data_IF_658030600113
#
_entry.id   IF_658030600113
#
_cell.length_a   1.000
_cell.length_b   1.000
_cell.length_c   1.000
_cell.angle_alpha   90.00
_cell.angle_beta   90.00
_cell.angle_gamma   90.00
#
_symmetry.space_group_name_H-M   'P 1'
#
loop_
_entity.id
_entity.type
_entity.pdbx_description
1 polymer ?
#
# COMPACT_ATOMS: atom_id res chain seq x y z
N UNK A 1 -26.83 -8.33 -2.03
CA UNK A 1 -26.20 -8.12 -3.05
C UNK A 1 -26.35 -7.08 -3.67
N UNK A 2 -25.70 -6.07 -2.82
CA UNK A 2 -25.77 -4.90 -3.25
C UNK A 2 -24.05 -3.97 -3.14
N UNK A 3 -23.12 -4.79 -2.75
CA UNK A 3 -22.10 -4.76 -2.88
C UNK A 3 -21.82 -4.36 -4.73
N UNK A 4 -22.30 -5.50 -5.71
CA UNK A 4 -22.01 -5.34 -6.84
C UNK A 4 -22.63 -4.62 -7.76
N UNK A 5 -23.74 -3.04 -7.29
CA UNK A 5 -24.31 -2.20 -7.95
C UNK A 5 -23.66 -0.94 -7.83
N UNK A 6 -23.68 -0.22 -9.13
CA UNK A 6 -23.21 0.92 -9.58
C UNK A 6 -21.92 1.60 -8.98
N UNK A 7 -21.57 2.74 -8.21
CA UNK A 7 -20.49 3.28 -7.52
C UNK A 7 -19.86 1.97 -6.38
N UNK A 8 -20.73 1.01 -5.34
CA UNK A 8 -19.97 0.17 -4.90
C UNK A 8 -19.21 -0.84 -5.51
N UNK A 9 -19.66 -1.08 -7.09
CA UNK A 9 -18.77 -2.02 -7.90
C UNK A 9 -17.47 -1.52 -8.08
N UNK A 10 -17.16 -0.36 -8.47
CA UNK A 10 -15.55 0.18 -8.35
C UNK A 10 -15.53 0.19 -7.18
N UNK A 11 -15.88 0.53 -6.12
CA UNK A 11 -14.82 0.60 -4.25
C UNK A 11 -14.54 -0.71 -4.47
N UNK A 12 -15.60 -1.80 -4.65
CA UNK A 12 -15.02 -3.05 -4.37
C UNK A 12 -13.96 -3.45 -5.21
N UNK A 13 -14.24 -3.45 -6.72
CA UNK A 13 -13.16 -3.52 -7.59
C UNK A 13 -11.75 -3.16 -6.98
N UNK A 14 -11.68 -1.67 -6.79
CA UNK A 14 -10.33 -1.25 -6.51
C UNK A 14 -9.86 -1.90 -4.83
N UNK A 15 -10.32 -2.22 -4.30
CA UNK A 15 -10.27 -2.44 -3.01
C UNK A 15 -9.70 -4.05 -3.11
N UNK A 16 -10.29 -5.09 -3.99
CA UNK A 16 -9.88 -6.85 -4.40
C UNK A 16 -8.94 -6.76 -5.34
N UNK A 17 -8.54 -4.94 -6.26
CA UNK A 17 -7.31 -5.05 -7.39
C UNK A 17 -5.97 -5.02 -6.50
N UNK A 18 -6.13 -4.14 -4.95
CA UNK A 18 -4.83 -3.35 -4.18
C UNK A 18 -4.12 -5.09 -3.65
N UNK A 19 -5.33 -5.37 -2.94
CA UNK A 19 -5.41 -6.76 -2.08
C UNK A 19 -4.88 -8.07 -3.14
N UNK A 20 -4.85 -7.87 -4.11
CA UNK A 20 -4.35 -8.60 -5.09
C UNK A 20 -2.85 -8.61 -5.48
N UNK A 21 -2.68 -7.42 -5.80
CA UNK A 21 -1.41 -6.65 -5.94
C UNK A 21 -0.41 -6.74 -4.97
N UNK A 22 -0.89 -6.21 -3.84
CA UNK A 22 -0.10 -6.79 -2.28
C UNK A 22 0.24 -8.53 -2.49
N UNK A 23 -0.66 -9.33 -2.94
CA UNK A 23 -0.03 -10.61 -3.03
C UNK A 23 1.16 -10.89 -4.22
N UNK A 24 0.53 -10.63 -5.51
CA UNK A 24 1.03 -10.71 -7.05
C UNK A 24 2.42 -10.12 -6.99
N UNK A 25 2.98 -9.05 -5.88
CA UNK A 25 4.43 -8.50 -6.03
C UNK A 25 5.62 -9.15 -5.45
N UNK A 26 4.90 -10.51 -4.62
CA UNK A 26 5.71 -11.41 -4.54
C UNK A 26 6.07 -11.43 -3.06
N UNK A 27 5.12 -10.58 -1.89
CA UNK A 27 5.69 -11.04 -0.86
C UNK A 27 6.28 -12.11 0.27
N UNK A 28 5.58 -13.19 -0.59
CA UNK A 28 5.77 -14.30 0.15
C UNK A 28 7.23 -15.39 -0.39
N UNK A 29 7.41 -14.70 -1.50
CA UNK A 29 8.45 -14.87 -2.20
C UNK A 29 9.93 -14.18 -1.49
N UNK A 30 9.99 -13.28 -0.43
CA UNK A 30 11.04 -12.75 0.05
C UNK A 30 10.52 -13.43 1.65
N UNK A 31 9.47 -13.79 2.15
CA UNK A 31 9.05 -13.91 3.84
C UNK A 31 9.29 -15.19 3.74
N UNK A 32 8.59 -16.09 3.38
CA UNK A 32 8.45 -17.93 2.96
C UNK A 32 9.79 -18.29 2.16
N UNK A 33 10.02 -17.74 1.15
CA UNK A 33 11.13 -18.28 0.23
C UNK A 33 12.93 -17.87 -0.28
N UNK A 34 12.69 -16.73 0.74
CA UNK A 34 13.93 -16.34 1.10
C UNK A 34 15.65 -17.29 1.47
N UNK A 35 14.82 -17.89 2.41
CA UNK A 35 16.02 -18.92 2.66
C UNK A 35 16.16 -19.88 1.42
N UNK A 36 15.32 -20.29 1.22
CA UNK A 36 15.25 -20.86 -0.17
C UNK A 36 16.26 -20.44 -1.56
N UNK A 37 15.79 -19.00 -1.66
CA UNK A 37 16.45 -18.51 -2.63
C UNK A 37 17.55 -18.35 -2.18
N UNK A 38 18.47 -17.71 -1.31
CA UNK A 38 19.49 -17.82 -0.35
C UNK A 38 20.54 -19.07 -1.09
N UNK A 39 19.99 -19.79 -1.03
CA UNK A 39 20.32 -21.39 -0.85
C UNK A 39 20.82 -21.34 -2.36
N UNK A 40 19.96 -21.37 -3.10
CA UNK A 40 20.20 -21.09 -4.54
C UNK A 40 21.07 -20.23 -5.43
N UNK A 41 21.47 -19.21 -4.79
CA UNK A 41 22.83 -18.57 -4.98
C UNK A 41 23.71 -18.58 -4.57
N UNK A 42 23.99 -19.66 -3.94
CA UNK A 42 25.44 -20.10 -2.98
C UNK A 42 25.61 -19.64 -1.89
N UNK A 43 24.84 -18.92 -0.82
CA UNK A 43 24.59 -17.92 0.04
C UNK A 43 24.16 -18.85 1.21
N UNK A 44 23.93 -20.08 1.00
CA UNK A 44 23.53 -21.05 1.97
C UNK A 44 23.52 -21.20 3.67
N UNK A 45 25.23 -20.80 4.24
CA UNK A 45 25.75 -21.05 5.26
C UNK A 45 24.73 -19.58 6.27
N UNK A 46 24.27 -18.83 5.26
CA UNK A 46 24.01 -17.70 5.76
C UNK A 46 22.58 -17.32 5.86
N UNK A 47 21.59 -18.22 4.79
CA UNK A 47 20.64 -18.46 4.28
C UNK A 47 19.56 -17.63 5.51
N UNK A 48 19.67 -18.21 7.24
CA UNK A 48 19.01 -18.25 7.99
C UNK A 48 19.16 -16.73 8.47
N UNK A 49 20.36 -16.41 8.74
CA UNK A 49 20.65 -15.08 9.40
C UNK A 49 19.98 -13.68 8.28
N UNK A 50 20.13 -14.26 7.18
CA UNK A 50 19.32 -13.14 5.96
C UNK A 50 18.36 -13.29 6.12
N UNK A 51 17.38 -14.50 6.71
CA UNK A 51 15.74 -14.17 6.68
C UNK A 51 15.47 -13.29 7.54
N UNK A 52 16.05 -13.77 9.12
CA UNK A 52 15.47 -13.31 10.12
C UNK A 52 15.86 -11.72 10.43
N UNK A 53 17.12 -11.40 9.47
CA UNK A 53 17.12 -9.88 9.66
C UNK A 53 16.10 -9.23 8.51
N UNK A 54 15.74 -9.99 7.35
CA UNK A 54 14.29 -9.23 6.75
C UNK A 54 13.00 -9.85 7.50
N UNK A 55 13.25 -10.26 8.02
CA UNK A 55 11.87 -9.68 9.17
C UNK A 55 12.03 -9.25 10.44
N UNK A 56 13.25 -9.03 10.74
CA UNK A 56 13.36 -7.83 11.84
C UNK A 56 13.45 -6.40 11.02
N UNK A 57 13.80 -6.34 9.94
CA UNK A 57 13.73 -4.81 9.01
C UNK A 57 12.01 -4.65 8.87
N UNK A 58 12.04 -5.73 8.35
CA UNK A 58 10.35 -5.54 8.08
C UNK A 58 8.96 -4.68 9.51
N UNK A 59 9.60 -5.26 10.38
CA UNK A 59 8.49 -4.77 11.64
C UNK A 59 9.00 -3.44 11.57
N UNK A 60 10.46 -2.98 11.58
CA UNK A 60 10.98 -1.71 11.47
C UNK A 60 9.66 -0.59 10.75
N UNK A 61 10.60 -1.06 8.95
CA UNK A 61 9.85 -1.15 8.20
C UNK A 61 8.07 -0.66 8.18
N UNK A 62 7.22 -1.47 8.32
CA UNK A 62 5.94 -1.53 8.53
C UNK A 62 5.39 -0.40 10.18
N UNK A 63 6.38 -0.55 10.82
CA UNK A 63 6.08 0.76 11.93
C UNK A 63 6.25 2.11 11.19
N UNK A 64 7.58 2.65 10.64
CA UNK A 64 7.73 3.47 9.89
C UNK A 64 6.59 3.88 8.61
N UNK A 65 5.87 2.87 8.34
CA UNK A 65 4.94 3.34 7.33
C UNK A 65 3.80 3.55 7.64
N UNK A 66 3.29 4.24 8.86
CA UNK A 66 1.99 4.68 9.42
C UNK A 66 2.54 5.58 9.32
N UNK A 67 3.50 7.15 9.46
CA UNK A 67 3.93 7.85 9.47
C UNK A 67 4.56 8.09 7.96
N UNK A 68 5.00 7.69 7.13
CA UNK A 68 5.24 7.76 5.99
C UNK A 68 3.87 7.73 4.82
N UNK A 69 2.61 7.06 5.35
CA UNK A 69 1.27 7.23 5.05
C UNK A 69 0.64 8.30 4.95
N UNK A 70 0.83 8.37 6.58
CA UNK A 70 0.44 10.29 6.71
C UNK A 70 0.72 11.19 6.17
N UNK A 71 1.56 11.37 5.99
CA UNK A 71 3.24 12.48 5.70
C UNK A 71 2.85 12.55 3.73
N UNK A 72 2.95 11.60 2.68
CA UNK A 72 3.27 11.07 1.32
C UNK A 72 2.24 11.38 0.87
N UNK A 73 0.95 10.67 1.66
CA UNK A 73 -0.48 10.36 0.98
C UNK A 73 -0.28 8.88 0.16
N UNK A 74 -1.68 8.18 0.24
CA UNK A 74 -1.45 6.61 -0.17
C UNK A 74 -0.91 6.29 -1.68
N UNK A 75 -1.57 7.01 -2.57
CA UNK A 75 -1.27 6.64 -4.15
C UNK A 75 0.44 6.98 -4.33
N UNK A 76 0.73 8.47 -3.81
CA UNK A 76 2.13 8.82 -4.43
C UNK A 76 3.26 7.20 -3.99
N UNK A 77 2.56 6.97 -2.37
CA UNK A 77 3.66 5.85 -2.16
C UNK A 77 3.71 4.42 -2.88
N UNK A 78 2.50 4.08 -2.88
CA UNK A 78 1.90 2.75 -4.56
C UNK A 78 2.38 2.86 -4.97
N UNK A 79 2.66 4.21 -6.07
CA UNK A 79 2.93 4.37 -7.11
C UNK A 79 4.28 4.41 -7.23
N UNK A 80 5.46 5.08 -6.51
CA UNK A 80 7.16 5.10 -5.97
C UNK A 80 7.28 3.60 -5.59
N UNK A 81 6.82 3.39 -4.47
CA UNK A 81 7.31 2.10 -4.03
C UNK A 81 6.96 0.80 -4.72
N UNK A 82 6.21 0.77 -5.90
CA UNK A 82 6.15 -0.44 -7.28
C UNK A 82 7.13 -0.05 -8.07
N UNK A 83 7.40 1.12 -7.83
CA UNK A 83 8.50 1.86 -9.52
C UNK A 83 9.44 1.27 -8.86
N UNK A 84 10.10 1.78 -7.65
CA UNK A 84 11.61 0.95 -7.02
C UNK A 84 11.50 -0.80 -6.35
N UNK A 85 10.45 -0.93 -5.92
CA UNK A 85 10.55 -2.32 -6.08
C UNK A 85 10.73 -2.97 -6.93
N UNK A 86 9.75 -2.83 -8.27
CA UNK A 86 10.16 -3.45 -9.48
C UNK A 86 11.51 -3.59 -9.88
N UNK A 87 12.19 -2.48 -9.57
CA UNK A 87 13.78 -1.70 -9.75
C UNK A 87 14.79 -2.83 -9.59
N UNK A 88 14.05 -3.22 -7.98
CA UNK A 88 15.14 -3.46 -7.41
C UNK A 88 14.74 -5.10 -7.25
N UNK A 89 13.93 -5.82 -7.78
CA UNK A 89 13.29 -7.67 -8.42
C UNK A 89 14.42 -7.42 -9.67
N UNK A 90 13.99 -6.68 -10.59
CA UNK A 90 14.68 -6.71 -11.69
C UNK A 90 16.06 -6.83 -11.34
N UNK A 91 17.18 -6.02 -10.91
CA UNK A 91 18.32 -5.85 -10.42
C UNK A 91 18.68 -7.42 -9.70
N UNK A 92 18.02 -7.99 -8.77
CA UNK A 92 17.94 -9.48 -8.69
C UNK A 92 17.94 -10.57 -9.25
N UNK A 93 17.25 -10.11 -9.83
CA UNK A 93 16.88 -11.14 -11.13
C UNK A 93 18.20 -10.79 -12.45
N UNK A 94 18.66 -9.95 -12.62
CA UNK A 94 19.75 -10.06 -13.34
C UNK A 94 21.08 -10.59 -12.64
N UNK A 95 21.47 -9.72 -11.39
CA UNK A 95 22.44 -10.66 -10.37
C UNK A 95 22.38 -11.95 -10.53
N UNK A 96 21.39 -12.77 -9.90
CA UNK A 96 20.94 -14.05 -9.86
C UNK A 96 21.04 -14.65 -11.20
N UNK A 97 21.55 -14.33 -12.28
CA UNK A 97 21.69 -15.01 -13.52
C UNK A 97 23.12 -15.18 -13.79
N UNK A 98 24.07 -14.51 -13.28
CA UNK A 98 25.86 -14.78 -13.21
C UNK A 98 26.58 -16.52 -12.73
N UNK A 99 26.41 -16.56 -13.74
CA UNK A 99 27.36 -18.23 -13.32
C UNK A 99 28.86 -17.97 -12.64
N UNK A 100 29.08 -18.30 -11.78
CA UNK A 100 29.81 -18.02 -10.85
C UNK A 100 29.55 -16.36 -10.01
N UNK A 101 28.65 -15.79 -9.17
CA UNK A 101 28.71 -14.54 -8.56
C UNK A 101 30.07 -14.20 -7.68
N UNK A 102 30.82 -12.52 -7.90
CA UNK A 102 31.39 -12.46 -6.68
C UNK A 102 30.78 -11.92 -5.71
N UNK A 103 31.73 -11.69 -4.66
CA UNK A 103 31.45 -11.55 -3.37
C UNK A 103 30.57 -10.28 -3.28
N UNK A 104 31.02 -9.06 -4.29
CA UNK A 104 30.12 -8.03 -4.74
C UNK A 104 28.75 -8.14 -4.94
N UNK A 105 28.93 -9.43 -6.11
CA UNK A 105 27.31 -9.52 -6.85
C UNK A 105 26.52 -10.57 -5.86
N UNK A 106 26.97 -11.09 -4.86
CA UNK A 106 26.23 -11.97 -3.95
C UNK A 106 25.63 -11.02 -2.66
N UNK A 107 26.01 -9.94 -2.17
CA UNK A 107 25.90 -9.14 -1.23
C UNK A 107 24.80 -8.27 -2.23
N UNK A 108 24.90 -7.74 -3.76
CA UNK A 108 23.77 -7.08 -4.17
C UNK A 108 22.55 -7.80 -3.98
N UNK A 109 22.77 -9.32 -4.16
CA UNK A 109 21.66 -9.98 -4.50
C UNK A 109 20.66 -9.64 -2.59
N UNK A 110 21.24 -9.87 -1.70
CA UNK A 110 21.02 -10.08 -0.38
C UNK A 110 20.41 -8.20 0.01
N UNK A 111 21.12 -7.21 -0.78
CA UNK A 111 21.18 -5.69 -0.39
C UNK A 111 20.06 -5.51 -1.06
N UNK A 112 19.62 -6.25 -2.22
CA UNK A 112 18.32 -5.68 -3.12
C UNK A 112 16.94 -6.47 -2.64
N UNK A 113 17.24 -7.96 -2.49
CA UNK A 113 16.17 -8.38 -1.64
C UNK A 113 15.72 -7.74 -0.38
N UNK A 114 17.08 -7.22 0.54
CA UNK A 114 16.43 -6.64 1.75
C UNK A 114 15.58 -5.10 1.20
N UNK A 115 15.72 -4.32 0.49
CA UNK A 115 15.28 -3.08 0.30
C UNK A 115 14.05 -3.82 -0.88
N UNK A 116 14.25 -4.22 -1.41
CA UNK A 116 12.69 -4.86 -1.70
C UNK A 116 11.57 -5.14 -0.72
N UNK A 117 12.27 -6.11 0.16
CA UNK A 117 11.52 -5.88 1.15
C UNK A 117 10.81 -4.79 2.56
N UNK A 118 11.71 -4.00 2.32
CA UNK A 118 11.61 -3.02 3.26
C UNK A 118 10.49 -1.89 2.61
N UNK A 119 10.71 -1.76 1.39
CA UNK A 119 9.91 -0.87 0.19
C UNK A 119 8.40 -1.47 0.30
N UNK A 120 8.42 -2.92 -0.22
CA UNK A 120 7.24 -3.54 0.10
C UNK A 120 6.42 -3.12 1.50
N UNK A 121 7.09 -2.99 2.24
CA UNK A 121 6.36 -2.93 3.92
C UNK A 121 6.28 -2.04 4.44
N UNK A 122 6.83 -0.87 3.34
CA UNK A 122 6.72 0.67 3.95
C UNK A 122 5.50 0.70 3.06
N UNK A 123 5.47 0.64 1.98
CA UNK A 123 4.31 1.36 0.94
C UNK A 123 3.20 0.19 0.81
N UNK A 124 2.95 -0.87 -0.23
CA UNK A 124 2.00 -1.72 -0.58
C UNK A 124 1.09 -3.00 0.65
N UNK A 125 2.04 -3.07 1.87
CA UNK A 125 2.01 -4.35 2.38
C UNK A 125 1.12 -3.15 3.69
N UNK A 126 0.95 -2.15 3.96
CA UNK A 126 -0.23 -1.23 4.90
C UNK A 126 -1.08 -0.37 3.76
N UNK A 127 -0.87 -0.18 2.82
CA UNK A 127 -1.42 1.25 1.87
C UNK A 127 -2.58 -0.06 1.36
N UNK A 128 -2.23 -1.15 0.98
CA UNK A 128 -2.97 -2.18 0.72
C UNK A 128 -4.51 -2.48 1.61
N UNK A 129 -4.44 -2.95 2.83
CA UNK A 129 -5.12 -2.99 4.18
C UNK A 129 -6.07 -1.13 4.07
N UNK A 130 -5.58 -0.34 4.37
CA UNK A 130 -5.90 0.86 4.65
C UNK A 130 -6.89 1.32 3.65
N UNK A 131 -6.29 1.10 2.36
CA UNK A 131 -7.12 1.81 1.45
C UNK A 131 -8.18 0.77 1.21
N UNK A 132 -8.24 -0.54 1.45
CA UNK A 132 -9.40 -1.10 1.05
C UNK A 132 -10.62 -1.45 2.30
N UNK A 133 -9.77 -0.80 3.35
CA UNK A 133 -11.15 0.02 4.70
C UNK A 133 -11.69 1.21 4.04
N UNK A 134 -10.82 2.24 3.76
CA UNK A 134 -11.68 3.60 3.42
C UNK A 134 -12.16 3.84 2.07
N UNK A 135 -12.03 2.85 1.59
CA UNK A 135 -12.69 2.96 0.21
C UNK A 135 -14.08 2.40 0.26
N UNK A 136 -14.39 1.69 0.83
CA UNK A 136 -15.97 0.72 1.94
C UNK A 136 -16.83 2.11 2.44
N UNK A 137 -18.02 2.01 1.89
CA UNK A 137 -19.39 2.77 2.41
C UNK A 137 -19.20 2.38 3.64
N UNK A 138 -19.83 3.19 4.73
CA UNK A 138 -19.94 3.16 5.91
C UNK A 138 -21.15 1.52 6.01
N UNK A 139 -21.60 1.58 5.49
CA UNK A 139 -22.57 0.16 5.97
C UNK A 139 -22.03 -1.12 5.34
N UNK A 140 -21.13 -0.76 4.09
CA UNK A 140 -20.90 -2.02 3.30
C UNK A 140 -19.31 -2.08 3.41
N UNK A 141 -18.75 -1.65 4.09
CA UNK A 141 -17.03 -1.24 4.59
C UNK A 141 -16.62 -2.88 4.92
N UNK A 142 -17.56 -3.48 6.28
CA UNK A 142 -17.08 -5.06 6.60
C UNK A 142 -17.44 -5.92 5.32
N UNK A 143 -18.18 -5.47 4.59
CA UNK A 143 -18.61 -6.44 3.06
C UNK A 143 -17.35 -6.38 2.39
N UNK A 144 -17.04 -5.64 2.14
CA UNK A 144 -16.13 -5.22 1.00
C UNK A 144 -14.90 -5.79 1.92
N UNK A 145 -14.44 -5.21 2.83
CA UNK A 145 -13.30 -5.77 3.37
C UNK A 145 -13.36 -6.94 3.74
N UNK A 146 -14.17 -8.06 3.66
CA UNK A 146 -14.27 -9.76 4.28
C UNK A 146 -14.14 -9.77 2.49
N UNK A 147 -14.78 -9.48 1.57
CA UNK A 147 -14.19 -9.93 -0.27
C UNK A 147 -13.03 -9.47 -0.60
N UNK A 148 -12.55 -8.39 -0.27
CA UNK A 148 -10.76 -8.36 -0.58
C UNK A 148 -9.82 -8.72 0.43
N UNK A 149 -10.38 -9.10 1.47
CA UNK A 149 -9.54 -10.08 2.20
C UNK A 149 -9.53 -11.41 1.82
N UNK A 150 -11.02 -12.00 1.61
CA UNK A 150 -10.98 -13.31 0.83
C UNK A 150 -10.22 -13.53 -0.41
N UNK A 151 -10.34 -12.40 -1.40
CA UNK A 151 -9.68 -12.67 -2.56
C UNK A 151 -8.27 -12.31 -2.44
N UNK A 152 -7.45 -11.69 -1.92
CA UNK A 152 -6.22 -11.79 -0.82
C UNK A 152 -6.17 -13.07 -0.67
N UNK A 153 -6.63 -14.06 0.34
CA UNK A 153 -5.90 -15.27 0.79
C UNK A 153 -5.86 -16.26 -0.75
N UNK A 154 -7.00 -16.27 -1.67
CA UNK A 154 -7.11 -16.95 -2.95
C UNK A 154 -6.03 -16.78 -3.52
N UNK A 155 -5.55 -15.20 -4.11
CA UNK A 155 -4.66 -14.83 -4.77
C UNK A 155 -3.07 -15.30 -4.05
N UNK A 156 -3.09 -15.37 -2.35
CA UNK A 156 -2.00 -15.62 -1.72
C UNK A 156 -1.71 -16.96 -2.08
N UNK A 157 -2.54 -18.03 -1.48
CA UNK A 157 -2.60 -19.35 -2.08
C UNK A 157 -2.17 -20.01 -3.60
N UNK A 158 -2.34 -19.46 -4.79
CA UNK A 158 -2.39 -19.05 -6.05
C UNK A 158 -0.33 -18.76 -6.19
N UNK A 159 -0.17 -17.64 -5.51
CA UNK A 159 1.49 -17.70 -5.27
C UNK A 159 2.24 -18.65 -4.25
N UNK A 160 2.12 -19.04 -3.38
CA UNK A 160 2.62 -19.79 -2.16
C UNK A 160 2.45 -21.03 -3.16
N UNK A 161 1.63 -21.63 -3.30
CA UNK A 161 1.67 -22.74 -4.05
C UNK A 161 2.12 -22.83 -5.51
N UNK A 162 2.22 -21.53 -6.49
CA UNK A 162 3.09 -21.37 -7.94
C UNK A 162 4.84 -21.17 -7.40
N UNK A 163 5.10 -20.09 -6.51
CA UNK A 163 6.18 -20.27 -6.32
C UNK A 163 7.53 -21.24 -6.33
N UNK A 164 7.35 -22.81 -5.52
CA UNK A 164 8.64 -23.40 -5.34
C UNK A 164 8.76 -24.09 -6.98
N UNK A 165 7.67 -24.28 -7.45
CA UNK A 165 7.75 -24.52 -9.00
C UNK A 165 8.42 -23.97 -9.80
N UNK A 166 7.84 -22.40 -9.74
CA UNK A 166 8.71 -21.20 -10.27
C UNK A 166 10.36 -21.19 -9.75
N UNK A 167 10.59 -21.62 -8.62
CA UNK A 167 12.04 -21.65 -8.43
C UNK A 167 12.52 -22.71 -8.73
N UNK A 168 11.99 -23.77 -9.25
CA UNK A 168 12.55 -25.00 -9.43
C UNK A 168 13.09 -25.02 -10.89
N UNK A 169 12.14 -24.63 -12.06
CA UNK A 169 12.00 -24.11 -13.14
C UNK A 169 12.87 -22.57 -13.51
N UNK A 170 12.77 -21.54 -13.07
CA UNK A 170 13.53 -20.06 -13.70
C UNK A 170 14.23 -19.71 -12.73
N UNK A 171 14.72 -20.27 -11.32
CA UNK A 171 15.88 -20.34 -10.37
C UNK A 171 15.34 -18.40 -9.90
N UNK A 172 16.63 -17.63 -9.96
CA UNK A 172 16.37 -16.25 -9.71
C UNK A 172 15.49 -15.51 -10.90
N UNK A 173 15.58 -16.12 -11.99
CA UNK A 173 14.30 -15.18 -12.93
C UNK A 173 13.04 -15.00 -12.99
N UNK A 174 12.34 -15.88 -11.62
CA UNK A 174 11.06 -15.79 -11.67
C UNK A 174 10.66 -14.18 -10.51
N UNK A 175 12.00 -13.59 -9.98
CA UNK A 175 11.55 -11.90 -9.67
C UNK A 175 11.65 -11.10 -10.58
N UNK A 176 11.67 -11.36 -12.19
CA UNK A 176 11.30 -10.82 -13.50
C UNK A 176 9.63 -11.01 -12.78
N UNK A 177 9.03 -12.10 -12.80
CA UNK A 177 7.84 -12.22 -12.96
C UNK A 177 7.24 -10.84 -11.81
N UNK A 178 7.74 -11.24 -10.73
CA UNK A 178 7.06 -10.56 -9.45
C UNK A 178 7.99 -8.92 -9.65
N UNK A 179 8.68 -8.46 -10.55
CA UNK A 179 9.30 -7.04 -10.70
C UNK A 179 7.73 -6.46 -12.06
N UNK A 180 7.80 -7.33 -12.94
CA UNK A 180 6.44 -7.41 -13.62
C UNK A 180 5.14 -6.53 -13.27
N UNK A 181 4.93 -7.75 -11.83
CA UNK A 181 3.50 -7.17 -11.17
C UNK A 181 3.21 -6.24 -10.32
N UNK A 182 5.03 -5.97 -10.06
CA UNK A 182 5.52 -3.84 -9.34
C UNK A 182 5.39 -3.30 -10.12
N UNK A 183 5.79 -3.09 -11.35
CA UNK A 183 5.41 -2.33 -12.16
C UNK A 183 3.87 -2.62 -12.64
N UNK A 184 3.62 -3.04 -13.21
CA UNK A 184 1.83 -3.15 -13.16
C UNK A 184 1.06 -2.61 -12.62
N UNK A 185 1.32 -2.88 -11.10
CA UNK A 185 0.50 -2.34 -9.88
C UNK A 185 0.85 -0.82 -9.71
N UNK A 186 2.07 -0.29 -9.96
CA UNK A 186 2.33 1.33 -10.15
C UNK A 186 1.69 1.88 -11.12
N UNK A 187 1.34 1.23 -12.81
CA UNK A 187 0.33 2.08 -13.40
C UNK A 187 -0.70 2.15 -13.23
N UNK A 188 -1.28 0.33 -12.47
CA UNK A 188 -2.48 0.51 -12.28
C UNK A 188 -3.12 1.48 -10.73
N UNK A 189 -2.05 1.88 -10.10
CA UNK A 189 -2.16 2.69 -9.06
C UNK A 189 -2.29 4.20 -9.18
N UNK A 190 -1.33 4.52 -10.54
CA UNK A 190 -1.49 5.78 -11.17
C UNK A 190 -3.14 5.99 -11.57
N UNK A 191 -3.37 5.09 -12.38
CA UNK A 191 -4.70 5.26 -12.78
C UNK A 191 -6.20 5.66 -12.21
N UNK A 192 -6.20 4.39 -11.07
CA UNK A 192 -7.09 3.35 -10.69
C UNK A 192 -7.26 3.52 -8.84
N UNK A 193 -5.96 4.01 -8.52
CA UNK A 193 -6.17 4.31 -7.02
C UNK A 193 -6.47 5.79 -6.71
N UNK A 194 -7.30 6.38 -5.83
CA UNK A 194 -7.74 7.46 -5.53
C UNK A 194 -6.65 7.51 -4.40
N UNK A 195 -6.60 9.09 -4.50
CA UNK A 195 -5.70 9.74 -3.04
C UNK A 195 -6.82 9.85 -1.93
N UNK A 196 -7.09 9.36 -1.06
CA UNK A 196 -7.74 9.62 0.36
C UNK A 196 -6.81 10.42 1.31
N UNK A 197 -6.03 10.78 1.34
CA UNK A 197 -5.14 11.52 2.78
C UNK A 197 -5.97 12.96 2.66
N UNK A 198 -6.21 13.08 3.96
CA UNK A 198 -7.06 14.21 5.22
C UNK A 198 -8.84 13.93 4.53
N UNK A 199 -9.17 13.39 3.92
CA UNK A 199 -10.67 13.48 4.07
C UNK A 199 -11.41 12.65 4.52
N UNK A 200 -12.72 12.90 5.13
CA UNK A 200 -13.40 12.66 5.89
C UNK A 200 -14.01 11.66 5.18
N UNK A 201 -14.80 10.03 6.25
CA UNK A 201 -14.84 8.61 4.92
C UNK A 201 -16.48 9.80 4.26
N UNK A 202 -16.88 10.24 5.16
CA UNK A 202 -18.59 11.21 4.35
C UNK A 202 -18.20 11.78 2.83
N UNK A 203 -17.00 12.42 2.95
CA UNK A 203 -16.48 13.03 1.70
C UNK A 203 -16.26 12.40 0.44
N UNK A 204 -15.06 11.20 1.54
CA UNK A 204 -15.01 9.90 0.16
C UNK A 204 -16.17 9.30 -0.27
N UNK A 205 -17.17 9.28 0.61
CA UNK A 205 -18.44 8.64 -0.27
C UNK A 205 -19.16 9.91 -1.42
N UNK A 206 -18.96 11.04 -1.02
CA UNK A 206 -18.96 11.70 -2.05
C UNK A 206 -18.36 12.10 -3.52
N UNK A 207 -17.09 11.68 -3.23
CA UNK A 207 -16.41 12.07 -4.32
C UNK A 207 -16.64 10.21 -5.38
N UNK A 208 -17.08 9.63 -4.16
CA UNK A 208 -17.42 8.19 -5.11
C UNK A 208 -18.28 8.42 -5.77
N UNK A 209 -19.98 8.95 -5.46
CA UNK A 209 -20.78 9.41 -5.96
C UNK A 209 -21.02 10.34 -7.46
N UNK A 210 -20.20 11.36 -6.98
CA UNK A 210 -19.87 12.34 -8.18
C UNK A 210 -19.18 11.85 -9.45
N UNK A 211 -18.76 10.43 -9.14
CA UNK A 211 -18.07 9.68 -10.26
C UNK A 211 -16.85 9.97 -11.26
N UNK A 212 -15.86 10.77 -10.42
CA UNK A 212 -14.82 11.55 -11.00
C UNK A 212 -13.82 10.04 -11.21
N UNK A 213 -12.64 10.32 -12.03
CA UNK A 213 -11.98 9.45 -12.51
C UNK A 213 -10.63 9.76 -10.95
N UNK A 214 -10.30 8.37 -10.71
CA UNK A 214 -9.79 8.24 -9.51
C UNK A 214 -8.42 9.35 -9.42
N UNK A 215 -7.90 9.19 -10.22
CA UNK A 215 -6.76 10.39 -10.32
C UNK A 215 -6.72 12.56 -10.39
N UNK A 216 -8.50 12.46 -10.19
CA UNK A 216 -8.62 13.73 -9.81
C UNK A 216 -9.64 14.29 -8.51
N UNK A 217 -9.24 12.91 -7.45
CA UNK A 217 -9.74 12.87 -6.21
C UNK A 217 -9.02 14.17 -5.57
N UNK A 218 -7.35 14.33 -5.53
CA UNK A 218 -6.94 15.26 -5.46
C UNK A 218 -7.21 16.86 -5.00
N UNK A 219 -8.08 17.51 -6.48
CA UNK A 219 -8.34 18.59 -6.93
C UNK A 219 -9.71 18.94 -6.73
N UNK A 220 -10.55 18.02 -6.34
CA UNK A 220 -11.97 18.41 -5.96
C UNK A 220 -12.28 18.77 -4.80
N UNK A 221 -12.68 19.99 -3.82
CA UNK A 221 -13.03 20.91 -3.03
C UNK A 221 -15.02 20.14 -3.20
N UNK A 222 -14.57 19.34 -1.52
CA UNK A 222 -16.12 18.72 -1.02
C UNK A 222 -17.16 20.47 -0.80
N UNK A 223 -18.36 20.18 -1.27
CA UNK A 223 -18.94 21.44 -1.08
C UNK A 223 -19.98 21.24 0.04
N UNK A 224 -20.17 21.84 1.05
CA UNK A 224 -21.30 21.97 2.20
C UNK A 224 -21.30 21.10 3.12
N UNK A 225 -22.28 20.87 4.14
CA UNK A 225 -22.29 20.39 5.57
C UNK A 225 -20.52 19.53 5.83
N UNK A 226 -20.35 18.64 4.97
CA UNK A 226 -19.31 17.43 4.83
C UNK A 226 -17.91 18.67 5.26
N UNK A 227 -17.65 19.81 4.96
CA UNK A 227 -16.77 20.56 4.58
C UNK A 227 -16.68 21.01 6.05
N UNK A 228 -17.65 21.35 6.34
CA UNK A 228 -17.76 21.34 8.12
C UNK A 228 -17.25 20.90 8.99
N UNK A 229 -18.17 19.58 9.00
CA UNK A 229 -17.43 18.42 9.36
C UNK A 229 -15.95 18.42 9.85
N UNK A 230 -15.79 18.14 8.64
CA UNK A 230 -13.82 18.24 8.35
C UNK A 230 -13.47 19.63 9.63
N UNK A 231 -13.90 20.76 9.12
CA UNK A 231 -12.89 21.81 9.88
C UNK A 231 -13.15 21.18 11.17
N UNK A 232 -14.34 20.82 11.87
CA UNK A 232 -14.93 20.81 12.95
C UNK A 232 -13.65 19.47 13.74
N UNK A 233 -13.63 18.31 13.40
CA UNK A 233 -12.79 16.98 13.72
C UNK A 233 -11.44 17.47 13.15
N UNK A 234 -11.00 18.41 12.60
CA UNK A 234 -9.43 18.59 12.07
C UNK A 234 -9.03 19.54 13.54
N UNK A 235 -9.46 20.31 14.37
CA UNK A 235 -9.45 21.21 15.49
C UNK A 235 -9.13 22.49 14.75
N UNK A 236 -9.55 23.29 13.65
CA UNK A 236 -8.52 24.50 13.29
C UNK A 236 -9.45 25.42 13.86
N UNK A 237 -10.79 25.12 14.56
CA UNK A 237 -12.12 26.39 14.91
C UNK A 237 -12.01 26.68 16.21
N UNK A 238 -11.69 26.11 17.24
CA UNK A 238 -11.71 26.42 18.72
C UNK A 238 -11.08 27.48 18.63
N UNK A 239 -9.99 28.17 18.64
CA UNK A 239 -9.67 28.98 18.51
C UNK A 239 -10.37 30.64 18.00
N UNK A 240 -11.11 30.13 16.62
CA UNK A 240 -12.32 30.92 16.19
C UNK A 240 -13.43 31.24 17.11
N UNK A 241 -13.85 29.97 17.40
CA UNK A 241 -15.28 30.15 18.11
C UNK A 241 -14.55 30.50 19.44
N UNK A 242 -13.56 30.43 20.39
CA UNK A 242 -13.40 31.00 21.57
C UNK A 242 -12.96 32.51 21.44
N UNK A 243 -12.26 32.74 20.47
CA UNK A 243 -12.13 34.00 19.84
C UNK A 243 -13.40 35.07 19.64
N UNK A 244 -14.40 34.43 19.32
CA UNK A 244 -15.77 35.28 18.54
C UNK A 244 -16.54 35.09 19.91
N UNK A 245 -16.41 34.37 21.15
CA UNK A 245 -17.36 34.26 22.33
C UNK A 245 -16.18 35.13 23.32
N UNK A 246 -15.25 35.36 22.97
CA UNK A 246 -14.51 36.09 23.90
C UNK A 246 -14.84 37.36 23.81
N UNK A 247 -15.13 37.85 21.71
CA UNK A 247 -15.48 38.94 21.86
C UNK A 247 -16.75 39.87 21.80
N UNK A 248 -17.70 38.92 21.90
CA UNK A 248 -19.30 38.65 22.52
C UNK A 248 -19.18 39.09 24.40
N UNK A 249 -18.55 38.44 24.83
CA UNK A 249 -18.23 38.67 26.02
C UNK A 249 -17.75 40.11 26.50
N UNK A 250 -16.94 40.43 25.78
CA UNK A 250 -16.28 42.00 25.92
C UNK A 250 -17.16 43.08 25.78
N UNK A 251 -18.02 42.99 24.66
CA UNK A 251 -19.26 44.02 24.16
C UNK A 251 -19.93 44.28 25.27
N UNK A 252 -20.69 42.92 25.85
CA UNK A 252 -21.69 42.63 26.97
C UNK A 252 -21.07 43.55 28.17
N UNK A 253 -19.80 43.50 28.79
CA UNK A 253 -19.07 44.49 29.58
C UNK A 253 -18.47 45.64 29.70
N UNK A 254 -18.75 46.29 28.39
CA UNK A 254 -18.81 47.37 28.13
C UNK A 254 -19.77 48.47 28.00
N UNK A 255 -21.03 47.62 28.53
CA UNK A 255 -22.36 48.58 27.86
C UNK A 255 -22.90 48.61 29.63
N UNK A 256 -22.25 48.30 30.59
CA UNK A 256 -22.89 48.78 31.73
C UNK A 256 -22.45 49.74 32.67
#
# INVERSE_FOLDING_TARGET
>A
MDLFRGSNLRRTGIACTIMSFQQLTGVTFSSSYGPTFYRSVGLADMAFVYAVVNNATSVITATMAIVFLDMFGRRTLVVHGGWSQGAFLVAIAALGRIENPSVHESNGIVAGMQLYTCILHMTLGPGAYITAAEVGTQTLREKTMALSTAINVVVGFGVVFGTPYGLRQFGSALAYIWGGFAFLSSVWAWFFMPELKGRNLKEIDQLFDTNLPAWKFSEYETEGLTHELTVLENGQDTKKVDDEVDLEASHVEGQR
#
